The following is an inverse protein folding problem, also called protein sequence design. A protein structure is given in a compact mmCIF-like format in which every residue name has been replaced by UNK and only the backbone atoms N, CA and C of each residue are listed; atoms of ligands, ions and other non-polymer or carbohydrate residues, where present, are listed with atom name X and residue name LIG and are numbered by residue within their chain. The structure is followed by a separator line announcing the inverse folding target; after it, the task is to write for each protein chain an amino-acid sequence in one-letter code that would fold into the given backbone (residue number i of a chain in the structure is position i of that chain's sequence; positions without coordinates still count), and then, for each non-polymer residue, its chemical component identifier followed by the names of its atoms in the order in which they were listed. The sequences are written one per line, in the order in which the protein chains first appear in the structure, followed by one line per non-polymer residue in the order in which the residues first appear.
data_IF_290232531863
#
_entry.id   IF_290232531863
#
_cell.length_a   1.000
_cell.length_b   1.000
_cell.length_c   1.000
_cell.angle_alpha   90.00
_cell.angle_beta   90.00
_cell.angle_gamma   90.00
#
_symmetry.space_group_name_H-M   'P 1'
#
loop_
_entity.id
_entity.type
_entity.pdbx_description
1 polymer ?
#
# COMPACT_ATOMS: atom_id res chain seq x y z
N UNK A 1 12.13 6.52 -1.43
CA UNK A 1 11.46 6.06 -0.37
C UNK A 1 10.42 5.36 -1.17
N UNK A 2 10.25 4.26 -0.22
CA UNK A 2 8.59 3.84 -0.55
C UNK A 2 7.42 3.98 0.06
N UNK A 3 6.60 3.87 -0.57
CA UNK A 3 5.48 4.19 0.51
C UNK A 3 4.45 3.57 0.42
N UNK A 4 3.22 2.55 1.46
CA UNK A 4 2.24 1.96 0.74
C UNK A 4 1.05 2.45 1.32
N UNK A 5 0.27 2.38 0.09
CA UNK A 5 -0.97 2.59 0.30
C UNK A 5 -2.34 2.31 0.17
N UNK A 6 -3.39 1.66 1.26
CA UNK A 6 -4.88 0.72 1.06
C UNK A 6 -5.27 2.13 0.26
N UNK A 7 -6.02 1.72 -1.37
CA UNK A 7 -7.39 2.63 -1.25
C UNK A 7 -7.83 1.60 -1.70
N UNK A 8 -9.57 2.67 -1.23
CA UNK A 8 -10.57 1.69 -1.59
C UNK A 8 -11.85 2.24 -1.90
N UNK A 9 -12.69 1.78 -2.40
CA UNK A 9 -13.89 2.71 -1.99
C UNK A 9 -14.99 2.23 -0.73
N UNK A 10 -15.85 3.24 -0.45
CA UNK A 10 -16.64 2.86 0.84
C UNK A 10 -17.78 2.31 -0.19
N UNK A 11 -18.62 1.20 1.03
CA UNK A 11 -19.44 0.59 1.02
C UNK A 11 -20.57 2.03 -0.18
N UNK A 12 -20.70 2.69 0.68
CA UNK A 12 -21.89 3.57 0.12
C UNK A 12 -21.31 4.49 -1.38
N UNK A 13 -20.16 4.76 -1.35
CA UNK A 13 -19.24 4.95 -2.94
C UNK A 13 -19.83 3.89 -4.15
N UNK A 14 -19.70 2.45 -3.38
CA UNK A 14 -19.92 1.14 -4.10
C UNK A 14 -21.47 0.98 -4.49
N UNK A 15 -22.40 1.39 -3.33
CA UNK A 15 -24.13 1.32 -4.04
C UNK A 15 -24.37 2.14 -4.51
N UNK A 16 -24.10 3.39 -4.34
CA UNK A 16 -24.09 4.77 -4.98
C UNK A 16 -23.82 4.91 -6.36
N UNK A 17 -22.59 3.85 -6.67
CA UNK A 17 -22.01 3.71 -7.96
C UNK A 17 -20.75 5.35 -8.17
N UNK A 18 -20.73 5.64 -7.21
CA UNK A 18 -20.38 7.19 -7.12
C UNK A 18 -19.30 7.71 -8.01
N UNK A 19 -19.22 7.90 -8.93
CA UNK A 19 -17.91 8.59 -10.04
C UNK A 19 -16.63 9.39 -9.14
N UNK A 20 -15.61 8.76 -9.22
CA UNK A 20 -14.37 8.88 -8.82
C UNK A 20 -13.67 10.04 -9.72
N UNK A 21 -13.39 10.96 -8.69
CA UNK A 21 -12.45 12.23 -9.13
C UNK A 21 -11.37 12.51 -8.79
N UNK A 22 -10.22 13.19 -9.21
CA UNK A 22 -9.56 13.75 -8.03
C UNK A 22 -9.49 15.05 -7.24
N UNK A 23 -11.49 15.60 -7.52
CA UNK A 23 -12.14 16.25 -6.49
C UNK A 23 -12.86 15.63 -5.50
N UNK A 24 -13.24 14.31 -6.09
CA UNK A 24 -13.97 13.54 -5.13
C UNK A 24 -13.23 11.75 -5.17
N UNK A 25 -11.90 11.87 -4.61
CA UNK A 25 -11.31 10.30 -4.64
C UNK A 25 -12.05 9.57 -3.76
N UNK A 26 -11.40 8.21 -3.92
CA UNK A 26 -11.78 7.02 -3.07
C UNK A 26 -10.86 7.39 -1.39
N UNK A 27 -11.35 7.19 -0.60
CA UNK A 27 -10.42 6.96 0.93
C UNK A 27 -9.24 6.29 0.83
N UNK A 28 -8.15 6.84 1.27
CA UNK A 28 -6.95 6.19 1.00
C UNK A 28 -6.27 6.55 2.79
N UNK A 29 -5.79 4.83 2.97
CA UNK A 29 -4.88 4.95 3.92
C UNK A 29 -3.36 5.10 3.67
N UNK A 30 -2.27 4.98 4.80
CA UNK A 30 -0.77 4.87 4.44
C UNK A 30 -1.06 3.62 5.47
N UNK A 31 -0.12 2.68 4.83
CA UNK A 31 -0.08 1.08 5.79
C UNK A 31 1.73 0.94 6.36
N UNK A 32 1.79 1.18 7.41
CA UNK A 32 2.92 0.69 7.99
C UNK A 32 3.40 -0.70 7.62
N UNK A 33 4.60 -1.14 7.57
CA UNK A 33 5.52 -1.78 6.90
C UNK A 33 6.00 -2.07 8.20
N UNK A 34 6.09 -3.06 8.74
CA UNK A 34 7.45 -4.25 10.01
C UNK A 34 8.21 -4.34 9.27
N UNK A 35 9.09 -3.62 10.36
CA UNK A 35 10.64 -3.84 9.72
C UNK A 35 11.40 -2.65 8.22
N UNK A 36 10.48 -2.32 8.11
CA UNK A 36 10.90 -0.83 7.14
C UNK A 36 10.65 0.20 7.91
N UNK A 37 9.02 0.74 7.55
CA UNK A 37 8.36 1.88 7.76
C UNK A 37 8.90 2.54 9.24
N UNK A 38 9.67 3.80 8.59
CA UNK A 38 9.98 4.75 10.08
C UNK A 38 8.70 5.23 10.32
N UNK A 39 8.23 6.04 11.93
CA UNK A 39 7.45 6.80 12.58
C UNK A 39 7.13 8.05 11.74
N UNK A 40 7.40 8.20 10.49
CA UNK A 40 6.84 9.87 9.73
C UNK A 40 5.00 9.46 9.75
N UNK A 41 4.74 10.17 9.09
CA UNK A 41 3.31 10.27 9.00
C UNK A 41 2.70 9.56 7.69
N UNK A 42 3.96 9.22 6.82
CA UNK A 42 3.69 8.53 5.52
C UNK A 42 4.22 7.26 5.74
N UNK A 43 4.50 6.58 6.78
CA UNK A 43 5.30 5.92 6.96
C UNK A 43 6.51 4.86 6.12
N UNK A 44 7.38 6.05 5.61
CA UNK A 44 8.11 6.13 4.59
C UNK A 44 9.00 5.16 4.79
N UNK A 45 9.51 3.83 4.19
CA UNK A 45 10.26 2.75 3.98
C UNK A 45 11.39 3.18 2.78
N UNK A 46 12.68 2.69 3.51
CA UNK A 46 13.59 2.80 2.42
C UNK A 46 13.70 1.61 1.66
N UNK A 47 14.11 2.11 0.31
CA UNK A 47 13.94 0.76 -0.80
C UNK A 47 14.91 -0.49 -0.85
N UNK A 48 16.03 0.30 -0.47
CA UNK A 48 16.63 -1.00 -0.31
C UNK A 48 16.01 -2.23 1.01
N UNK A 49 16.17 -1.75 1.85
CA UNK A 49 15.38 -2.36 3.31
C UNK A 49 13.89 -2.96 2.75
N UNK A 50 13.32 -2.43 1.76
CA UNK A 50 12.18 -3.00 1.41
C UNK A 50 12.50 -4.07 0.09
N UNK A 51 13.34 -4.63 -0.31
CA UNK A 51 14.10 -5.36 -1.31
C UNK A 51 14.50 -6.66 -0.63
N UNK A 52 14.94 -6.19 0.85
CA UNK A 52 15.35 -7.55 1.57
C UNK A 52 14.39 -8.01 2.06
N UNK A 53 13.32 -7.75 2.88
CA UNK A 53 12.26 -7.89 3.28
C UNK A 53 10.87 -8.75 2.20
N UNK A 54 11.00 -8.12 1.08
CA UNK A 54 10.38 -8.94 0.17
C UNK A 54 11.05 -10.23 -0.44
N UNK A 55 12.41 -10.14 -0.77
CA UNK A 55 13.06 -11.49 -0.88
C UNK A 55 13.08 -12.45 0.45
N UNK A 56 13.10 -12.17 1.19
CA UNK A 56 12.35 -12.86 3.07
C UNK A 56 10.92 -13.48 3.22
N UNK A 57 10.12 -12.70 2.52
CA UNK A 57 8.54 -13.00 2.56
C UNK A 57 8.09 -13.71 1.26
N UNK A 58 8.57 -13.55 0.04
CA UNK A 58 8.35 -14.39 -1.02
C UNK A 58 8.84 -15.41 -1.08
N UNK A 59 7.89 -16.98 -1.12
CA UNK A 59 8.52 -17.97 -1.36
C UNK A 59 9.17 -18.37 -3.10
N UNK A 60 10.67 -18.33 -3.72
CA UNK A 60 10.80 -18.41 -4.63
C UNK A 60 10.05 -19.66 -5.46
N UNK A 61 9.65 -21.05 -4.77
CA UNK A 61 9.19 -21.90 -5.43
C UNK A 61 7.75 -21.53 -6.28
N UNK A 62 6.87 -20.40 -6.28
CA UNK A 62 5.81 -19.69 -6.65
C UNK A 62 6.18 -18.68 -7.79
N UNK A 63 7.41 -18.74 -8.18
CA UNK A 63 8.20 -17.45 -9.09
C UNK A 63 8.69 -17.83 -10.30
N UNK A 64 7.78 -18.82 -10.57
CA UNK A 64 7.65 -19.76 -11.94
C UNK A 64 6.52 -19.01 -13.26
N UNK A 65 6.97 -18.98 -13.99
CA UNK A 65 5.86 -19.03 -15.09
C UNK A 65 5.77 -20.19 -15.95
#
# INVERSE_FOLDING_TARGET
MIRLRYTAQTLAQLRERRALTPQAPPPSSPVFIPGCSSATPAYDCPLPTLATLIDAAIDPHYLSE
#
